data_IF_745346175153
#
_entry.id   IF_745346175153
#
_cell.length_a   1.000
_cell.length_b   1.000
_cell.length_c   1.000
_cell.angle_alpha   90.00
_cell.angle_beta   90.00
_cell.angle_gamma   90.00
#
_symmetry.space_group_name_H-M   'P 1'
#
loop_
_entity.id
_entity.type
_entity.pdbx_description
1 polymer ?
#
# COMPACT_ATOMS: atom_id res chain seq x y z
N UNK A 1 -4.65 0.75 5.33
CA UNK A 1 -4.93 -0.96 4.91
C UNK A 1 -5.13 -1.10 2.83
N UNK A 2 -4.14 -2.19 2.56
CA UNK A 2 -4.87 -2.37 1.34
C UNK A 2 -5.83 -3.35 1.31
N UNK A 3 -6.29 -3.23 0.54
CA UNK A 3 -8.01 -4.25 0.77
C UNK A 3 -7.63 -5.52 0.20
N UNK A 4 -8.26 -6.57 0.80
CA UNK A 4 -8.28 -7.80 0.50
C UNK A 4 -8.50 -8.48 -0.78
N UNK A 5 -9.65 -7.95 -1.45
CA UNK A 5 -10.03 -8.58 -2.94
C UNK A 5 -9.40 -7.74 -3.96
N UNK A 6 -7.95 -7.45 -3.55
CA UNK A 6 -7.43 -7.01 -4.92
C UNK A 6 -6.94 -8.22 -5.74
N UNK A 7 -6.88 -8.12 -7.24
CA UNK A 7 -7.40 -8.97 -8.63
C UNK A 7 -5.92 -10.47 -7.66
N UNK A 8 -6.17 -11.50 -8.03
CA UNK A 8 -5.18 -12.29 -8.04
C UNK A 8 -3.57 -12.01 -8.85
N UNK A 9 -2.67 -11.62 -8.35
CA UNK A 9 -1.56 -11.24 -8.39
C UNK A 9 -1.30 -9.89 -8.85
N UNK A 10 -1.87 -9.14 -8.94
CA UNK A 10 -1.99 -7.36 -8.76
C UNK A 10 -1.76 -7.04 -7.09
N UNK A 11 -1.22 -7.82 -6.15
CA UNK A 11 -0.13 -7.36 -4.94
C UNK A 11 0.48 -8.42 -4.35
N UNK A 12 1.70 -8.02 -3.39
CA UNK A 12 2.32 -9.53 -3.20
C UNK A 12 2.23 -10.31 -2.14
N UNK A 13 2.11 -11.18 -2.00
CA UNK A 13 1.67 -12.31 -1.43
C UNK A 13 2.79 -12.59 -0.61
N UNK A 14 3.47 -12.03 0.03
CA UNK A 14 4.64 -12.23 1.25
C UNK A 14 4.77 -10.90 1.69
N UNK A 15 5.57 -10.92 3.10
CA UNK A 15 6.01 -9.67 3.36
C UNK A 15 7.06 -9.03 2.81
N UNK A 16 6.88 -8.11 1.83
CA UNK A 16 8.29 -7.74 1.19
C UNK A 16 8.63 -6.15 0.80
N UNK A 17 9.63 -5.79 1.02
CA UNK A 17 10.09 -4.26 0.46
C UNK A 17 9.43 -4.16 -1.05
N UNK A 18 9.20 -3.31 -1.24
CA UNK A 18 8.75 -3.05 -2.46
C UNK A 18 8.93 -1.34 -2.43
N UNK A 19 8.96 -0.35 -3.81
CA UNK A 19 9.20 1.01 -3.64
C UNK A 19 7.82 1.68 -4.29
N UNK A 20 7.58 2.95 -3.56
CA UNK A 20 6.33 3.37 -3.96
C UNK A 20 6.76 4.52 -5.21
N UNK A 21 6.82 4.72 -6.04
CA UNK A 21 6.88 5.74 -7.11
C UNK A 21 5.85 6.71 -7.10
N UNK A 22 6.64 8.32 -6.73
CA UNK A 22 6.12 9.14 -6.77
C UNK A 22 5.31 9.63 -8.13
N UNK A 23 4.74 10.83 -8.03
CA UNK A 23 4.30 11.82 -9.52
C UNK A 23 5.36 12.48 -10.03
N UNK A 24 5.98 12.72 -9.48
CA UNK A 24 7.79 13.42 -9.41
C UNK A 24 8.73 12.17 -9.50
N UNK A 25 8.58 11.10 -9.78
CA UNK A 25 9.13 9.70 -10.12
C UNK A 25 10.17 9.38 -9.10
N UNK A 26 9.98 10.05 -8.20
CA UNK A 26 10.74 9.68 -6.59
C UNK A 26 10.53 8.23 -6.33
N UNK A 27 11.45 7.43 -6.11
CA UNK A 27 11.49 6.05 -5.47
C UNK A 27 11.48 6.34 -3.77
N UNK A 28 10.52 5.92 -3.18
CA UNK A 28 10.21 5.12 -1.59
C UNK A 28 10.42 4.09 -0.90
N UNK A 29 11.42 3.54 -0.42
CA UNK A 29 11.47 2.06 -0.08
C UNK A 29 10.13 1.74 1.50
N UNK A 30 9.38 0.91 1.12
CA UNK A 30 8.33 0.54 1.81
C UNK A 30 8.58 -0.85 1.91
N UNK A 31 7.71 -1.12 3.50
CA UNK A 31 7.50 -2.54 4.08
C UNK A 31 5.99 -2.88 3.62
N UNK A 32 6.08 -3.93 2.93
CA UNK A 32 4.44 -4.47 2.99
C UNK A 32 4.45 -5.35 3.88
N UNK A 33 3.43 -5.75 5.13
CA UNK A 33 3.40 -6.54 5.89
C UNK A 33 1.95 -6.99 5.72
N UNK A 34 1.90 -8.99 6.32
CA UNK A 34 1.09 -9.17 5.73
C UNK A 34 0.94 -10.01 6.76
N UNK A 35 -0.32 -10.61 7.16
CA UNK A 35 -1.06 -10.95 8.29
C UNK A 35 -2.28 -11.79 8.01
N UNK A 36 -2.49 -12.78 8.75
CA UNK A 36 -3.88 -13.90 8.95
C UNK A 36 -4.79 -13.23 9.60
N UNK A 37 -5.49 -12.96 9.77
CA UNK A 37 -6.57 -12.24 10.52
C UNK A 37 -7.91 -13.63 11.04
N UNK A 38 -7.75 -14.26 12.09
CA UNK A 38 -8.82 -14.95 12.07
C UNK A 38 -9.77 -14.44 13.22
N UNK A 39 -11.10 -13.97 12.66
CA UNK A 39 -12.02 -13.19 13.05
C UNK A 39 -12.78 -14.34 13.67
N UNK A 40 -13.46 -14.19 14.70
CA UNK A 40 -14.06 -14.85 15.34
C UNK A 40 -15.35 -16.45 14.72
N UNK A 41 -15.29 -17.50 15.53
CA UNK A 41 -16.45 -18.46 15.21
C UNK A 41 -17.09 -18.31 14.21
N UNK A 42 -16.96 -18.63 13.04
CA UNK A 42 -17.79 -18.56 11.48
C UNK A 42 -17.36 -17.82 10.75
N UNK A 43 -16.03 -17.02 10.69
CA UNK A 43 -15.80 -16.53 9.69
C UNK A 43 -14.20 -16.98 9.11
N UNK A 44 -14.55 -16.97 7.64
CA UNK A 44 -12.93 -17.55 6.75
C UNK A 44 -11.84 -16.74 7.46
N UNK A 45 -10.73 -17.06 7.07
CA UNK A 45 -9.52 -16.16 7.73
C UNK A 45 -9.30 -15.48 6.44
N UNK A 46 -8.81 -14.04 6.78
CA UNK A 46 -8.67 -13.27 6.19
C UNK A 46 -7.29 -12.74 5.95
N UNK A 47 -6.65 -12.47 4.56
CA UNK A 47 -5.29 -11.71 4.77
C UNK A 47 -5.68 -10.38 4.49
N UNK A 48 -4.84 -9.63 5.80
CA UNK A 48 -4.65 -8.35 6.15
C UNK A 48 -3.43 -7.72 5.24
N UNK A 49 -3.10 -6.97 5.08
CA UNK A 49 -2.07 -6.07 4.52
C UNK A 49 -1.66 -4.06 4.63
N UNK A 50 -0.65 -4.39 5.34
CA UNK A 50 -0.31 -3.01 5.66
C UNK A 50 0.97 -2.26 4.66
N UNK A 51 1.18 -1.08 4.44
CA UNK A 51 2.29 -0.35 4.49
C UNK A 51 2.75 0.23 5.70
N UNK A 52 4.02 -0.32 5.85
CA UNK A 52 4.84 -0.34 7.47
C UNK A 52 6.08 0.71 7.51
N UNK A 53 7.14 0.25 7.33
CA UNK A 53 8.27 0.82 7.70
C UNK A 53 8.51 1.75 6.04
N UNK A 54 8.86 2.49 6.32
CA UNK A 54 8.87 3.70 5.29
C UNK A 54 8.23 4.60 4.72
N UNK A 55 6.55 3.94 5.25
CA UNK A 55 5.48 4.57 5.13
C UNK A 55 5.26 6.24 5.43
N UNK A 56 5.73 6.14 6.54
CA UNK A 56 5.59 7.32 7.20
C UNK A 56 6.54 9.01 6.42
N UNK A 57 7.97 8.18 6.15
CA UNK A 57 8.46 9.06 5.86
C UNK A 57 8.02 9.52 4.18
N UNK A 58 7.43 8.44 3.45
CA UNK A 58 6.36 9.03 2.45
C UNK A 58 5.25 10.28 2.58
N UNK A 59 4.33 9.56 3.93
CA UNK A 59 3.90 10.64 4.45
C UNK A 59 4.07 11.84 4.59
N UNK A 60 4.97 12.30 5.56
CA UNK A 60 5.64 13.55 5.27
C UNK A 60 6.37 14.23 4.48
N UNK A 61 7.13 13.51 3.66
CA UNK A 61 7.93 14.28 2.56
C UNK A 61 6.50 14.76 1.55
N UNK A 62 5.31 13.84 1.48
CA UNK A 62 4.12 14.02 0.76
C UNK A 62 3.10 15.23 1.37
N UNK A 63 3.13 15.89 3.14
CA UNK A 63 2.56 16.37 3.52
C UNK A 63 1.25 16.22 3.42
N UNK A 64 1.10 14.37 3.01
CA UNK A 64 -0.58 13.95 3.26
C UNK A 64 -1.28 14.23 4.87
N UNK A 65 -2.71 14.32 4.75
CA UNK A 65 -3.43 15.55 5.71
C UNK A 65 -4.52 14.20 5.81
N UNK A 66 -5.25 14.01 6.28
CA UNK A 66 -6.61 13.58 6.69
C UNK A 66 -7.65 13.85 5.37
N UNK A 67 -8.16 13.01 4.95
CA UNK A 67 -9.14 13.11 3.49
C UNK A 67 -8.71 13.28 2.35
N UNK A 68 -7.05 13.53 1.89
CA UNK A 68 -6.14 12.75 1.20
C UNK A 68 -6.07 12.02 0.80
N UNK A 69 -6.91 11.12 -0.81
CA UNK A 69 -6.63 9.91 -1.19
C UNK A 69 -5.42 9.43 -2.15
N UNK A 70 -4.53 8.48 -1.70
CA UNK A 70 -3.69 8.01 -2.18
C UNK A 70 -3.88 6.51 -3.14
N UNK A 71 -4.10 6.66 -4.51
CA UNK A 71 -4.09 5.25 -5.29
C UNK A 71 -3.03 4.43 -5.58
N UNK A 72 -2.74 3.50 -5.47
CA UNK A 72 -1.57 2.79 -5.36
C UNK A 72 -1.42 1.61 -6.58
N UNK A 73 -1.04 1.96 -8.25
CA UNK A 73 -1.13 0.74 -9.12
C UNK A 73 0.00 -0.15 -9.19
N UNK A 74 -0.11 -1.38 -9.07
CA UNK A 74 1.16 -2.21 -9.07
C UNK A 74 1.46 -2.55 -10.21
N UNK A 75 2.99 -2.07 -10.53
CA UNK A 75 3.60 -2.55 -11.45
C UNK A 75 4.92 -3.89 -11.32
N UNK A 76 3.71 -5.06 -11.33
CA UNK A 76 4.99 -6.02 -11.15
C UNK A 76 5.81 -6.69 -11.62
N UNK A 77 6.31 -5.88 -12.76
CA UNK A 77 7.50 -6.29 -13.36
C UNK A 77 8.67 -5.80 -12.87
N UNK A 78 8.36 -4.23 -12.54
CA UNK A 78 9.26 -3.67 -11.34
C UNK A 78 9.20 -3.66 -9.94
N UNK A 79 7.97 -4.45 -9.26
CA UNK A 79 8.02 -4.47 -8.09
C UNK A 79 8.08 -3.46 -7.34
N UNK A 80 7.35 -2.30 -7.75
CA UNK A 80 6.74 -1.04 -7.62
C UNK A 80 5.64 -0.72 -7.13
N UNK A 81 4.95 0.26 -6.47
CA UNK A 81 3.80 0.58 -6.89
C UNK A 81 3.73 2.40 -7.05
N UNK A 82 3.21 2.66 -8.52
CA UNK A 82 3.02 3.84 -8.94
C UNK A 82 1.95 4.31 -7.87
N UNK A 83 2.37 5.54 -7.11
CA UNK A 83 1.18 6.44 -6.31
C UNK A 83 1.06 7.77 -6.87
N UNK A 84 -0.77 7.97 -6.89
CA UNK A 84 -1.62 8.77 -7.34
C UNK A 84 -1.77 9.54 -6.09
N UNK A 85 -1.97 10.70 -6.25
CA UNK A 85 -2.16 11.37 -4.77
C UNK A 85 -3.60 12.63 -5.37
N UNK A 86 -4.56 12.31 -4.80
CA UNK A 86 -5.40 12.98 -4.95
C UNK A 86 -5.39 14.08 -3.71
N UNK A 87 -5.66 15.13 -3.58
CA UNK A 87 -5.62 16.14 -2.66
C UNK A 87 -7.10 16.56 -1.94
N UNK A 88 -7.62 16.47 -1.25
CA UNK A 88 -9.13 17.23 -0.77
C UNK A 88 -9.02 19.01 -0.87
N UNK A 89 -9.65 19.28 -1.74
CA UNK A 89 -10.05 21.08 -1.75
C UNK A 89 -9.55 21.32 -3.13
N UNK A 90 -8.59 20.58 -3.65
CA UNK A 90 -8.00 21.41 -4.80
C UNK A 90 -8.95 20.50 -6.17
#
# INVERSE_FOLDING_TARGET
>A
RIPADAPNGSVPKKTCEVKLEDPDGRQWPVKILIWISSNKAHSLPRMERSLSSGWHNFFEAHCLKKRDVCVFEFVARKKLFNVHIFRDGT
#
